data_IF_786602536457
#
_entry.id   IF_786602536457
#
_cell.length_a   1.000
_cell.length_b   1.000
_cell.length_c   1.000
_cell.angle_alpha   90.00
_cell.angle_beta   90.00
_cell.angle_gamma   90.00
#
_symmetry.space_group_name_H-M   'P 1'
#
loop_
_entity.id
_entity.type
_entity.pdbx_description
1 polymer ?
#
# COMPACT_ATOMS: atom_id res chain seq x y z
N UNK A 1 -26.94 -9.75 28.47
CA UNK A 1 -26.75 -8.58 27.47
C UNK A 1 -25.33 -9.44 26.66
N UNK A 2 -24.71 -9.17 25.02
CA UNK A 2 -24.02 -9.40 24.68
C UNK A 2 -22.66 -8.50 25.19
N UNK A 3 -21.86 -8.18 25.38
CA UNK A 3 -20.70 -7.88 25.77
C UNK A 3 -19.60 -7.94 24.73
N UNK A 4 -18.62 -6.71 24.43
CA UNK A 4 -17.22 -6.67 24.24
C UNK A 4 -17.53 -6.71 22.07
N UNK A 5 -18.84 -5.98 22.21
CA UNK A 5 -18.80 -6.19 21.14
C UNK A 5 -17.82 -5.44 19.91
N UNK A 6 -17.56 -6.17 19.01
CA UNK A 6 -16.10 -5.38 18.03
C UNK A 6 -17.19 -4.21 17.08
N UNK A 7 -16.22 -3.16 17.44
CA UNK A 7 -16.06 -2.25 16.55
C UNK A 7 -15.34 -2.10 14.52
N UNK A 8 -15.63 -1.20 13.57
CA UNK A 8 -15.68 -1.51 12.71
C UNK A 8 -13.96 -1.32 12.47
N UNK A 9 -13.30 -0.52 13.04
CA UNK A 9 -12.04 -0.24 13.01
C UNK A 9 -10.78 -1.27 13.68
N UNK A 10 -11.25 -2.15 14.00
CA UNK A 10 -10.52 -3.04 14.73
C UNK A 10 -10.60 -4.53 13.53
N UNK A 11 -11.66 -4.51 12.97
CA UNK A 11 -11.66 -5.34 11.94
C UNK A 11 -10.99 -4.96 11.00
N UNK A 12 -11.02 -3.88 10.59
CA UNK A 12 -10.33 -3.01 9.23
C UNK A 12 -8.69 -2.89 9.66
N UNK A 13 -8.45 -2.90 10.47
CA UNK A 13 -6.60 -2.75 11.18
C UNK A 13 -6.25 -3.46 10.77
N UNK A 14 -6.91 -5.07 11.07
CA UNK A 14 -6.62 -6.57 11.51
C UNK A 14 -6.35 -6.53 9.75
N UNK A 15 -7.39 -6.32 9.22
CA UNK A 15 -7.62 -6.76 7.70
C UNK A 15 -6.57 -5.93 7.08
N UNK A 16 -5.99 -4.94 7.27
CA UNK A 16 -4.94 -3.91 6.15
C UNK A 16 -3.55 -4.54 7.19
N UNK A 17 -3.14 -4.95 8.15
CA UNK A 17 -2.12 -5.31 8.60
C UNK A 17 -1.74 -6.50 8.19
N UNK A 18 -2.91 -7.72 7.81
CA UNK A 18 -2.95 -9.18 7.52
C UNK A 18 -2.34 -9.10 6.10
N UNK A 19 -3.24 -8.08 4.84
CA UNK A 19 -2.59 -7.76 3.69
C UNK A 19 -0.89 -6.92 3.63
N UNK A 20 -0.40 -6.13 4.26
CA UNK A 20 0.53 -5.36 4.94
C UNK A 20 1.81 -6.53 5.04
N UNK A 21 1.73 -7.19 5.84
CA UNK A 21 2.05 -8.13 6.50
C UNK A 21 2.51 -9.62 5.52
N UNK A 22 1.53 -9.87 4.55
CA UNK A 22 1.87 -10.89 3.19
C UNK A 22 2.80 -10.29 2.12
N UNK A 23 2.89 -8.75 2.16
CA UNK A 23 3.43 -7.70 1.50
C UNK A 23 4.81 -7.99 1.88
N UNK A 24 5.22 -7.60 3.11
CA UNK A 24 6.20 -7.65 3.99
C UNK A 24 7.31 -9.14 3.90
N UNK A 25 6.36 -10.00 4.09
CA UNK A 25 6.73 -11.46 3.80
C UNK A 25 7.25 -11.34 2.95
N UNK A 26 7.03 -11.44 1.64
CA UNK A 26 7.57 -11.27 0.25
C UNK A 26 8.97 -10.50 0.20
N UNK A 27 8.44 -9.20 0.19
CA UNK A 27 10.27 -8.33 0.10
C UNK A 27 11.03 -8.82 1.15
N UNK A 28 10.18 -9.38 2.10
CA UNK A 28 11.62 -9.81 3.05
C UNK A 28 12.63 -10.98 2.26
N UNK A 29 11.69 -12.01 1.61
CA UNK A 29 13.00 -12.78 1.02
C UNK A 29 13.47 -12.46 -0.10
N UNK A 30 12.44 -11.44 -0.62
CA UNK A 30 13.77 -10.65 -2.18
C UNK A 30 14.70 -9.66 -1.57
N UNK A 31 15.16 -9.17 -0.42
CA UNK A 31 15.61 -8.54 0.43
C UNK A 31 16.57 -9.17 0.73
N UNK A 32 16.75 -10.26 1.22
CA UNK A 32 17.96 -11.54 1.79
C UNK A 32 18.42 -11.79 0.54
N UNK A 33 18.21 -11.81 -0.57
CA UNK A 33 18.74 -12.41 -2.00
C UNK A 33 20.38 -12.13 -2.40
N UNK A 34 21.16 -13.07 -2.20
CA UNK A 34 22.41 -13.01 -2.58
C UNK A 34 22.44 -12.64 -4.04
N UNK A 35 23.57 -12.51 -4.65
CA UNK A 35 23.77 -12.05 -6.14
C UNK A 35 24.17 -13.25 -7.14
N UNK A 36 24.90 -14.24 -5.99
CA UNK A 36 24.91 -15.71 -6.29
C UNK A 36 23.80 -16.71 -6.87
N UNK A 37 22.56 -16.55 -6.03
CA UNK A 37 21.62 -17.85 -6.10
C UNK A 37 20.78 -16.95 -7.06
N UNK A 38 20.10 -17.71 -8.15
CA UNK A 38 18.85 -17.31 -8.96
C UNK A 38 17.81 -17.01 -7.98
N UNK A 39 17.44 -16.21 -8.39
CA UNK A 39 15.95 -15.81 -7.71
C UNK A 39 14.54 -16.84 -8.15
N UNK A 40 14.62 -17.31 -8.97
CA UNK A 40 13.72 -18.53 -8.88
C UNK A 40 14.11 -19.59 -8.22
N UNK A 41 15.34 -20.47 -7.85
CA UNK A 41 15.74 -21.39 -7.07
C UNK A 41 15.18 -20.75 -6.06
N UNK A 42 15.51 -19.63 -5.00
CA UNK A 42 14.95 -19.28 -3.62
C UNK A 42 13.73 -19.07 -3.71
N UNK A 43 12.74 -18.60 -4.60
CA UNK A 43 11.52 -18.81 -4.53
C UNK A 43 10.91 -20.14 -4.71
N UNK A 44 11.61 -21.08 -5.59
CA UNK A 44 10.86 -22.69 -5.73
C UNK A 44 11.14 -23.12 -4.12
N UNK A 45 12.26 -22.58 -3.54
CA UNK A 45 12.61 -23.14 -2.06
C UNK A 45 11.51 -22.45 -0.87
N UNK A 46 11.24 -21.30 -1.18
CA UNK A 46 10.50 -20.32 -0.30
C UNK A 46 8.93 -20.93 -0.79
N UNK A 47 8.12 -21.31 -0.88
CA UNK A 47 6.91 -21.73 -1.27
C UNK A 47 6.18 -21.26 -0.53
N UNK A 48 6.63 -21.78 0.83
CA UNK A 48 5.76 -21.62 1.84
C UNK A 48 5.94 -20.38 2.81
N UNK A 49 6.69 -19.03 2.38
CA UNK A 49 6.25 -18.00 2.33
C UNK A 49 4.96 -17.51 1.44
N UNK A 50 5.15 -18.13 -0.17
CA UNK A 50 3.58 -17.43 -0.84
C UNK A 50 2.83 -18.10 -0.08
N UNK A 51 2.26 -18.81 -0.13
CA UNK A 51 1.29 -20.18 0.97
C UNK A 51 0.80 -18.90 1.77
N UNK A 52 1.74 -19.31 3.04
CA UNK A 52 1.07 -18.19 4.01
C UNK A 52 0.83 -16.72 3.41
N UNK A 53 1.28 -16.00 2.73
CA UNK A 53 0.31 -15.10 2.45
C UNK A 53 -0.57 -15.18 1.86
N UNK A 54 -0.70 -16.18 0.67
CA UNK A 54 -2.12 -16.29 0.48
C UNK A 54 -3.18 -16.91 1.33
N UNK A 55 -2.57 -17.31 2.42
CA UNK A 55 -3.72 -17.17 3.84
C UNK A 55 -4.37 -16.09 4.47
N UNK A 56 -2.75 -15.27 4.68
CA UNK A 56 -3.39 -13.31 5.40
C UNK A 56 -3.88 -13.09 4.28
N UNK A 57 -3.58 -12.53 3.03
CA UNK A 57 -4.49 -12.14 1.86
C UNK A 57 -6.33 -12.33 2.41
N UNK A 58 -6.63 -13.90 2.16
CA UNK A 58 -7.66 -14.31 2.25
C UNK A 58 -8.19 -13.67 4.10
N UNK A 59 -7.44 -13.97 5.01
CA UNK A 59 -7.59 -13.17 6.47
C UNK A 59 -7.83 -11.28 6.60
N UNK A 60 -7.15 -10.84 5.50
CA UNK A 60 -7.00 -9.33 5.35
C UNK A 60 -8.59 -9.20 4.84
N UNK A 61 -9.15 -9.83 3.75
CA UNK A 61 -9.82 -9.15 2.92
C UNK A 61 -11.03 -9.48 4.23
N UNK A 62 -11.62 -11.04 4.57
CA UNK A 62 -12.34 -11.20 5.80
C UNK A 62 -12.32 -10.18 6.95
N UNK A 63 -11.22 -9.56 6.96
CA UNK A 63 -11.16 -8.46 8.32
C UNK A 63 -11.86 -7.33 7.30
N UNK A 64 -11.84 -6.81 6.12
CA UNK A 64 -12.50 -5.53 5.64
C UNK A 64 -13.68 -5.75 5.26
N UNK A 65 -14.20 -7.17 4.86
CA UNK A 65 -15.62 -6.97 4.81
C UNK A 65 -16.48 -7.30 6.59
N UNK A 66 -15.80 -7.94 7.40
CA UNK A 66 -16.34 -7.68 8.30
C UNK A 66 -16.37 -6.14 9.31
N UNK A 67 -15.27 -6.02 8.89
CA UNK A 67 -15.07 -3.85 8.55
C UNK A 67 -16.51 -3.65 8.96
N UNK A 68 -16.96 -3.68 6.97
CA UNK A 68 -17.94 -3.19 6.64
C UNK A 68 -19.13 -3.49 7.07
N UNK A 69 -19.64 -4.74 7.05
CA UNK A 69 -20.98 -5.82 7.84
C UNK A 69 -20.75 -4.97 9.41
N UNK A 70 -19.72 -4.50 10.33
CA UNK A 70 -19.79 -3.95 11.74
C UNK A 70 -20.15 -2.29 11.52
N UNK A 71 -20.14 -1.61 10.45
CA UNK A 71 -20.69 -0.28 10.20
C UNK A 71 -22.00 -0.21 10.34
N UNK A 72 -22.83 -1.55 9.65
CA UNK A 72 -23.92 -1.83 9.88
C UNK A 72 -24.77 -2.52 11.13
N UNK A 73 -24.44 -3.25 11.71
CA UNK A 73 -24.51 -4.03 13.22
C UNK A 73 -23.45 -5.05 12.91
N UNK A 74 -22.59 -5.40 13.90
CA UNK A 74 -21.81 -6.45 14.37
C UNK A 74 -22.24 -7.73 14.62
N UNK A 75 -23.80 -7.61 15.18
CA UNK A 75 -24.58 -8.91 15.21
C UNK A 75 -24.98 -9.77 13.91
N UNK A 76 -24.34 -8.77 12.40
CA UNK A 76 -24.78 -9.97 11.63
C UNK A 76 -23.89 -10.83 11.28
N UNK A 77 -22.89 -10.60 12.10
CA UNK A 77 -21.50 -11.64 11.87
C UNK A 77 -22.10 -12.83 12.72
N UNK A 78 -22.82 -12.92 13.43
CA UNK A 78 -22.88 -14.47 14.47
C UNK A 78 -24.05 -15.01 13.64
N UNK A 79 -23.20 -16.37 13.68
CA UNK A 79 -23.72 -17.67 13.15
C UNK A 79 -24.51 -18.46 14.25
N UNK A 80 -25.48 -17.77 14.48
CA UNK A 80 -26.40 -18.74 15.62
C UNK A 80 -28.02 -18.00 15.86
N UNK A 81 -28.89 -18.96 15.99
CA UNK A 81 -30.18 -18.20 15.95
C UNK A 81 -30.34 -16.98 17.64
N UNK A 82 -31.15 -16.49 17.37
CA UNK A 82 -31.51 -15.49 17.95
C UNK A 82 -32.37 -15.88 19.17
N UNK A 83 -32.85 -16.86 19.29
CA UNK A 83 -33.65 -17.67 19.88
C UNK A 83 -32.67 -18.33 21.66
N UNK A 84 -31.31 -18.28 21.17
CA UNK A 84 -30.34 -19.20 21.82
C UNK A 84 -29.43 -18.44 22.31
N UNK A 85 -29.96 -16.69 21.70
CA UNK A 85 -28.66 -15.58 22.17
C UNK A 85 -29.46 -14.98 24.54
N UNK A 86 -28.52 -15.13 25.14
CA UNK A 86 -28.56 -15.14 26.43
C UNK A 86 -29.24 -13.38 26.30
N UNK A 87 -29.87 -12.41 26.08
CA UNK A 87 -30.24 -11.54 26.18
C UNK A 87 -31.72 -11.51 26.73
N UNK A 88 -32.11 -12.09 27.49
CA UNK A 88 -33.75 -11.90 27.93
C UNK A 88 -33.44 -11.52 29.45
N UNK A 89 -34.36 -11.25 29.98
CA UNK A 89 -34.24 -10.51 31.66
C UNK A 89 -34.01 -12.13 32.54
N UNK A 90 -33.11 -12.03 33.43
CA UNK A 90 -32.45 -12.77 34.01
C UNK A 90 -31.77 -14.31 33.44
N UNK A 91 -31.07 -13.75 32.21
CA UNK A 91 -29.98 -14.76 31.18
C UNK A 91 -29.05 -13.75 31.48
N UNK A 92 -28.21 -14.84 31.65
CA UNK A 92 -26.63 -13.99 31.82
C UNK A 92 -26.06 -13.48 30.82
N UNK A 93 -24.74 -12.59 31.32
CA UNK A 93 -23.97 -12.18 29.91
C UNK A 93 -23.56 -13.23 28.84
N UNK A 94 -22.82 -12.75 27.70
CA UNK A 94 -22.36 -13.61 27.05
C UNK A 94 -21.43 -12.82 25.94
N UNK A 95 -19.87 -13.45 25.95
CA UNK A 95 -18.97 -12.06 25.03
C UNK A 95 -19.61 -12.07 23.66
N UNK A 96 -19.01 -11.36 22.55
CA UNK A 96 -19.23 -11.69 21.52
C UNK A 96 -18.31 -12.40 20.89
N UNK A 97 -17.38 -12.58 21.35
CA UNK A 97 -15.93 -13.51 20.90
C UNK A 97 -16.53 -15.23 21.27
N UNK A 98 -17.40 -15.55 22.10
CA UNK A 98 -17.81 -16.60 22.42
C UNK A 98 -19.06 -17.57 21.49
N UNK A 99 -19.17 -16.40 20.70
CA UNK A 99 -20.08 -16.61 19.15
C UNK A 99 -19.67 -17.37 18.07
N UNK A 100 -19.58 -18.11 17.66
CA UNK A 100 -19.37 -18.67 16.22
C UNK A 100 -19.49 -17.71 15.07
N UNK A 101 -18.65 -17.02 14.65
CA UNK A 101 -18.65 -16.11 13.14
C UNK A 101 -19.76 -16.81 11.96
N UNK A 102 -20.58 -15.91 11.00
CA UNK A 102 -20.91 -16.30 9.57
C UNK A 102 -19.49 -17.00 8.90
N UNK A 103 -19.35 -18.06 8.62
CA UNK A 103 -19.02 -19.01 7.38
C UNK A 103 -18.22 -18.00 5.99
N UNK A 104 -17.35 -18.06 5.25
CA UNK A 104 -16.96 -17.14 3.86
C UNK A 104 -18.01 -16.88 3.14
N UNK A 105 -18.83 -17.94 2.88
CA UNK A 105 -19.87 -18.05 2.04
C UNK A 105 -21.10 -16.97 2.38
N UNK A 106 -21.47 -17.14 3.64
CA UNK A 106 -22.53 -15.97 3.91
C UNK A 106 -22.32 -14.92 4.67
N UNK A 107 -20.85 -14.65 4.89
CA UNK A 107 -20.10 -13.95 5.17
C UNK A 107 -20.10 -12.39 4.00
N UNK A 108 -19.81 -13.20 2.43
CA UNK A 108 -20.26 -12.30 1.66
C UNK A 108 -21.35 -11.95 0.82
N UNK A 109 -21.79 -12.52 0.99
CA UNK A 109 -23.65 -12.26 0.85
C UNK A 109 -23.99 -11.19 1.83
N UNK A 110 -23.54 -11.21 3.15
CA UNK A 110 -23.87 -10.67 4.21
C UNK A 110 -22.94 -9.19 4.11
N UNK A 111 -22.01 -9.27 3.49
CA UNK A 111 -21.30 -7.69 3.07
C UNK A 111 -21.96 -7.16 1.93
N UNK A 112 -22.87 -7.77 0.80
CA UNK A 112 -23.18 -7.25 -0.21
C UNK A 112 -24.69 -6.77 0.42
N UNK A 113 -25.37 -7.30 1.05
CA UNK A 113 -26.27 -6.73 1.68
C UNK A 113 -25.91 -5.60 2.90
N UNK A 114 -24.88 -5.13 3.32
CA UNK A 114 -24.61 -4.01 3.95
C UNK A 114 -23.78 -2.91 3.22
N UNK A 115 -23.33 -3.09 2.26
CA UNK A 115 -22.77 -1.86 1.15
C UNK A 115 -23.70 -1.33 0.70
N UNK A 116 -22.97 -0.31 -0.43
CA UNK A 116 -23.55 0.41 -1.96
C UNK A 116 -22.88 -0.51 -2.60
N UNK A 117 -23.47 -1.02 -3.96
CA UNK A 117 -22.98 -2.05 -4.60
C UNK A 117 -21.94 -1.11 -5.78
N UNK A 118 -22.71 -0.03 -6.02
CA UNK A 118 -21.40 1.50 -6.97
C UNK A 118 -20.67 1.59 -6.62
N UNK A 119 -20.50 1.08 -5.27
CA UNK A 119 -18.61 1.50 -4.73
C UNK A 119 -17.84 0.21 -4.64
N UNK A 120 -18.42 -0.70 -4.59
CA UNK A 120 -17.60 -2.07 -4.83
C UNK A 120 -17.18 -2.63 -6.46
N UNK A 121 -15.91 -2.66 -6.56
CA UNK A 121 -14.94 -2.90 -7.78
C UNK A 121 -15.77 -4.19 -8.39
N UNK A 122 -16.11 -3.83 -9.54
CA UNK A 122 -17.25 -5.15 -10.11
C UNK A 122 -15.84 -6.93 -10.69
N UNK A 123 -14.85 -6.53 -10.39
CA UNK A 123 -13.89 -7.80 -10.48
C UNK A 123 -13.51 -8.24 -8.78
N UNK A 124 -14.59 -7.74 -8.22
CA UNK A 124 -14.36 -8.74 -6.47
C UNK A 124 -14.41 -9.46 -6.49
N UNK A 125 -16.13 -10.08 -6.64
CA UNK A 125 -16.49 -11.32 -6.11
C UNK A 125 -15.48 -12.98 -7.19
N UNK A 126 -14.97 -12.48 -8.79
CA UNK A 126 -14.32 -13.31 -8.98
C UNK A 126 -12.72 -13.39 -8.28
N UNK A 127 -11.90 -12.20 -7.79
CA UNK A 127 -10.71 -11.99 -7.10
C UNK A 127 -11.05 -12.91 -5.86
N UNK A 128 -12.12 -12.54 -4.81
CA UNK A 128 -12.00 -13.16 -3.60
C UNK A 128 -12.35 -14.76 -3.85
N UNK A 129 -12.99 -15.11 -4.90
CA UNK A 129 -12.92 -16.72 -5.18
C UNK A 129 -11.68 -17.39 -5.77
N UNK A 130 -10.45 -16.95 -6.44
CA UNK A 130 -9.96 -17.22 -6.37
C UNK A 130 -8.66 -17.50 -5.50
N UNK A 131 -9.24 -16.58 -4.88
CA UNK A 131 -7.99 -16.55 -3.48
C UNK A 131 -8.53 -17.55 -2.26
N UNK A 132 -10.26 -17.42 -2.20
CA UNK A 132 -10.99 -18.50 -1.58
C UNK A 132 -10.54 -20.26 -1.48
N UNK A 133 -10.47 -20.48 -3.43
CA UNK A 133 -10.34 -21.74 -3.48
C UNK A 133 -8.76 -22.51 -3.13
N UNK A 134 -7.63 -21.06 -3.65
CA UNK A 134 -6.12 -21.72 -3.35
C UNK A 134 -5.99 -21.83 -2.09
N UNK A 135 -6.62 -20.98 -1.13
CA UNK A 135 -6.51 -21.06 0.36
C UNK A 135 -7.11 -22.29 1.10
N UNK A 136 -8.23 -22.78 0.53
CA UNK A 136 -8.76 -24.04 0.74
C UNK A 136 -7.66 -24.74 0.53
N UNK A 137 -7.14 -25.04 -0.96
CA UNK A 137 -6.24 -25.87 -1.21
C UNK A 137 -4.87 -26.48 0.03
N UNK A 138 -4.54 -24.64 0.05
CA UNK A 138 -2.88 -24.83 0.97
C UNK A 138 -3.80 -25.34 2.74
N UNK A 139 -4.39 -25.18 2.95
CA UNK A 139 -5.10 -25.21 4.26
C UNK A 139 -5.41 -27.01 4.13
N UNK A 140 -5.73 -27.43 3.32
CA UNK A 140 -5.82 -28.61 3.25
C UNK A 140 -4.94 -29.69 2.90
N UNK A 141 -3.52 -29.05 2.43
CA UNK A 141 -2.87 -29.73 1.83
C UNK A 141 -2.30 -30.25 0.59
N UNK A 142 -3.63 -29.88 0.27
CA UNK A 142 -3.76 -30.02 -1.42
C UNK A 142 -3.03 -29.10 -2.47
N UNK A 143 -2.28 -28.10 -2.01
CA UNK A 143 -2.13 -26.45 -2.94
C UNK A 143 -0.80 -27.23 -3.11
N UNK A 144 -0.51 -28.16 -3.90
CA UNK A 144 0.57 -28.06 -4.80
C UNK A 144 1.28 -27.45 -5.86
N UNK A 145 0.19 -26.79 -6.08
CA UNK A 145 0.48 -25.82 -7.43
C UNK A 145 1.80 -24.58 -7.29
N UNK A 146 2.89 -24.23 -7.68
CA UNK A 146 3.78 -23.25 -7.78
C UNK A 146 2.91 -21.89 -7.64
N UNK A 147 3.34 -21.32 -6.75
CA UNK A 147 2.84 -19.86 -6.97
C UNK A 147 4.21 -19.15 -7.51
N UNK A 148 4.23 -17.92 -8.05
CA UNK A 148 4.85 -17.24 -7.52
C UNK A 148 4.89 -15.48 -6.70
N UNK A 149 5.67 -14.77 -6.69
CA UNK A 149 6.01 -13.84 -6.12
C UNK A 149 5.20 -12.32 -6.64
N UNK A 150 5.16 -12.65 -8.14
CA UNK A 150 4.49 -11.72 -8.95
C UNK A 150 3.25 -11.59 -8.75
N UNK A 151 2.74 -13.01 -8.72
CA UNK A 151 0.91 -13.25 -8.62
C UNK A 151 0.54 -12.76 -7.55
N UNK A 152 1.12 -13.68 -6.31
CA UNK A 152 0.58 -13.19 -4.71
C UNK A 152 1.00 -11.71 -4.73
N UNK A 153 1.52 -10.49 -5.05
CA UNK A 153 2.22 -9.13 -5.22
C UNK A 153 0.70 -8.40 -5.89
N UNK A 154 0.22 -9.02 -6.81
CA UNK A 154 -1.07 -8.51 -7.88
C UNK A 154 -2.15 -8.77 -6.55
N UNK A 155 -2.86 -10.02 -6.00
CA UNK A 155 -3.48 -10.18 -5.19
C UNK A 155 -4.16 -9.49 -4.00
N UNK A 156 -2.52 -9.03 -3.21
CA UNK A 156 -2.50 -8.38 -2.37
C UNK A 156 -2.97 -6.45 -3.09
N UNK A 157 -2.31 -6.01 -4.08
CA UNK A 157 -3.10 -4.88 -4.87
C UNK A 157 -4.24 -4.84 -4.81
N UNK A 158 -4.36 -5.72 -6.03
CA UNK A 158 -5.84 -6.20 -6.06
C UNK A 158 -6.71 -6.15 -5.09
N UNK A 159 -6.38 -6.64 -4.10
CA UNK A 159 -7.75 -6.85 -2.31
C UNK A 159 -7.52 -5.49 -1.65
N UNK A 160 -6.52 -4.40 -1.79
CA UNK A 160 -6.65 -3.41 -1.52
C UNK A 160 -7.34 -2.40 -2.48
N UNK A 161 -7.04 -2.34 -3.79
CA UNK A 161 -7.69 -1.48 -4.69
C UNK A 161 -9.31 -1.93 -4.95
N UNK A 162 -10.05 -3.32 -4.62
CA UNK A 162 -11.01 -3.74 -5.17
C UNK A 162 -12.19 -3.04 -3.66
N UNK A 163 -11.63 -3.41 -2.38
CA UNK A 163 -12.36 -3.26 -1.23
C UNK A 163 -12.27 -1.94 -0.79
N UNK A 164 -11.05 -1.03 -0.89
CA UNK A 164 -10.67 0.56 -0.19
C UNK A 164 -10.55 1.43 -1.11
N UNK A 165 -10.61 1.31 -2.55
CA UNK A 165 -10.42 2.26 -3.97
C UNK A 165 -9.04 2.45 -4.27
N UNK A 166 -8.49 2.82 -4.91
CA UNK A 166 -7.08 3.01 -5.65
C UNK A 166 -6.25 3.83 -4.62
N UNK A 167 -5.24 4.14 -4.35
CA UNK A 167 -4.57 4.45 -3.64
C UNK A 167 -4.24 3.68 -1.71
N UNK A 168 -5.24 2.94 -2.00
CA UNK A 168 -5.43 2.72 -0.02
C UNK A 168 -4.59 1.43 -0.29
N UNK A 169 -3.31 0.65 -1.18
CA UNK A 169 -2.58 -0.10 -0.43
C UNK A 169 -1.33 1.02 -0.10
N UNK A 170 -0.78 2.08 -0.86
CA UNK A 170 0.32 3.01 -0.10
C UNK A 170 0.14 4.36 0.88
N UNK A 171 -1.37 4.12 0.54
CA UNK A 171 -1.46 5.15 2.00
C UNK A 171 -1.62 4.47 3.31
N UNK A 172 -1.93 3.37 3.53
CA UNK A 172 -2.04 1.96 4.38
C UNK A 172 -0.29 1.69 4.58
N UNK A 173 0.10 1.49 3.66
CA UNK A 173 2.06 1.38 4.31
C UNK A 173 2.60 3.57 4.58
N UNK A 174 2.12 3.63 4.28
CA UNK A 174 2.69 5.55 4.83
C UNK A 174 2.04 5.00 6.09
N UNK A 175 0.69 5.22 6.34
CA UNK A 175 0.14 5.37 7.74
C UNK A 175 0.89 4.10 8.70
N UNK A 176 1.15 3.07 8.47
CA UNK A 176 1.67 2.49 9.02
C UNK A 176 3.44 2.58 9.25
N UNK A 177 3.70 3.02 8.53
CA UNK A 177 5.06 3.56 8.93
C UNK A 177 5.24 4.90 9.76
N UNK A 178 4.22 6.08 9.44
CA UNK A 178 4.42 6.98 10.49
C UNK A 178 3.28 6.89 11.57
N UNK A 179 2.75 5.74 11.84
CA UNK A 179 2.09 5.07 13.30
C UNK A 179 3.38 4.80 14.26
N UNK A 180 4.72 3.95 13.64
CA UNK A 180 5.67 3.21 14.51
C UNK A 180 5.92 4.23 15.99
N UNK A 181 5.82 4.07 16.73
CA UNK A 181 6.20 4.21 17.54
C UNK A 181 7.31 5.20 18.04
N UNK A 182 8.55 4.53 17.01
CA UNK A 182 9.74 5.32 17.13
C UNK A 182 9.49 7.46 16.67
N UNK A 183 8.58 7.32 16.31
CA UNK A 183 8.47 8.75 15.89
C UNK A 183 7.58 9.55 16.92
N UNK A 184 7.29 8.97 17.86
CA UNK A 184 6.91 9.32 19.54
C UNK A 184 7.69 9.55 20.61
N UNK A 185 8.99 8.62 20.02
CA UNK A 185 10.47 8.81 20.62
C UNK A 185 11.68 9.52 20.06
N UNK A 186 11.31 10.59 19.13
CA UNK A 186 12.24 11.07 17.92
C UNK A 186 13.25 9.81 17.48
N UNK A 187 12.83 9.11 16.79
CA UNK A 187 13.87 7.66 16.85
C UNK A 187 14.54 7.97 15.34
N UNK A 188 15.72 8.47 15.28
CA UNK A 188 16.37 9.00 13.93
C UNK A 188 16.51 7.64 13.12
N UNK A 189 16.42 6.50 13.60
CA UNK A 189 17.08 5.25 12.78
C UNK A 189 15.41 4.73 12.53
N UNK A 190 14.44 4.83 12.83
CA UNK A 190 13.04 4.72 12.29
C UNK A 190 13.08 6.14 11.64
N UNK A 191 12.97 7.20 11.64
CA UNK A 191 12.92 8.55 10.55
C UNK A 191 13.74 8.36 9.61
N UNK A 192 15.08 7.51 9.38
CA UNK A 192 15.91 7.32 8.39
C UNK A 192 15.69 6.24 7.35
N UNK A 193 14.59 5.98 8.12
CA UNK A 193 13.93 4.45 7.02
C UNK A 193 12.60 4.67 6.50
N UNK A 194 12.45 6.42 6.53
CA UNK A 194 11.46 6.67 5.09
C UNK A 194 12.19 6.79 3.83
N UNK A 195 13.41 6.90 3.29
CA UNK A 195 13.94 6.33 2.37
C UNK A 195 13.66 5.29 1.69
N UNK A 196 13.32 3.89 2.67
CA UNK A 196 12.83 2.45 2.26
C UNK A 196 11.54 3.07 1.43
N UNK A 197 10.33 4.23 1.50
CA UNK A 197 9.30 4.20 0.50
C UNK A 197 9.81 4.08 -0.83
N UNK A 198 11.08 5.09 -1.55
CA UNK A 198 12.03 4.68 -2.53
C UNK A 198 11.65 3.17 -2.92
N UNK A 199 12.37 2.43 -1.92
CA UNK A 199 13.00 0.86 -2.33
C UNK A 199 11.55 0.73 -2.68
N UNK A 200 10.49 0.38 -2.02
CA UNK A 200 9.52 -0.45 -2.10
C UNK A 200 8.50 -0.32 -3.59
N UNK A 201 8.39 1.20 -3.89
CA UNK A 201 7.61 1.29 -5.12
C UNK A 201 8.74 0.88 -6.55
N UNK A 202 9.94 0.97 -6.22
CA UNK A 202 10.58 0.43 -7.15
C UNK A 202 10.65 -1.33 -7.48
N UNK A 203 10.93 -1.66 -5.88
CA UNK A 203 10.62 -3.01 -5.98
C UNK A 203 9.27 -3.62 -6.80
N UNK A 204 7.72 -2.88 -6.73
CA UNK A 204 6.78 -3.02 -7.48
C UNK A 204 6.84 -2.71 -8.65
N UNK A 205 7.56 -1.85 -9.38
CA UNK A 205 7.61 -1.37 -10.55
C UNK A 205 8.51 -2.37 -11.32
N UNK A 206 9.39 -2.81 -10.83
CA UNK A 206 10.62 -3.78 -11.35
C UNK A 206 9.98 -5.63 -11.37
N UNK A 207 9.34 -5.76 -10.76
CA UNK A 207 8.67 -6.98 -10.51
C UNK A 207 7.17 -6.93 -11.39
N UNK A 208 6.05 -5.88 -11.71
CA UNK A 208 4.84 -5.99 -11.61
C UNK A 208 4.85 -4.93 -12.74
N UNK A 209 5.47 -3.59 -13.70
CA UNK A 209 5.88 -2.80 -13.77
C UNK A 209 4.71 -1.84 -14.25
N UNK A 210 4.59 -0.34 -14.34
CA UNK A 210 4.13 0.48 -14.58
C UNK A 210 2.40 -0.32 -15.38
N UNK A 211 2.71 -0.92 -16.03
CA UNK A 211 1.53 -1.23 -16.49
C UNK A 211 0.32 -1.73 -15.91
N UNK A 212 0.69 -2.41 -14.72
CA UNK A 212 -0.21 -2.87 -14.07
C UNK A 212 -0.35 -2.12 -12.93
N UNK A 213 0.63 -1.14 -12.20
CA UNK A 213 0.68 -0.43 -11.32
C UNK A 213 -0.77 0.40 -11.05
N UNK A 214 -0.26 1.35 -12.57
CA UNK A 214 -1.75 1.59 -12.87
C UNK A 214 -3.15 1.78 -12.82
N UNK A 215 -3.62 0.33 -12.40
CA UNK A 215 -4.46 0.17 -12.03
C UNK A 215 -5.50 0.45 -10.39
N UNK A 216 -4.25 0.73 -9.36
CA UNK A 216 -3.97 0.87 -7.95
C UNK A 216 -3.57 2.12 -7.54
N UNK A 217 -3.50 3.19 -8.30
CA UNK A 217 -3.18 4.55 -8.48
C UNK A 217 -4.23 5.27 -8.80
N UNK A 218 -4.72 6.54 -8.47
CA UNK A 218 -5.58 7.62 -9.37
C UNK A 218 -4.90 8.09 -9.51
N UNK A 219 -3.25 8.72 -10.03
CA UNK A 219 -2.54 9.28 -10.41
C UNK A 219 -2.55 8.49 -12.14
N UNK A 220 -2.22 9.14 -13.07
CA UNK A 220 -1.66 8.65 -14.15
C UNK A 220 0.19 7.83 -13.92
N UNK A 221 0.14 7.46 -13.62
CA UNK A 221 1.90 7.21 -13.13
C UNK A 221 2.29 6.76 -14.50
N UNK A 222 1.85 6.66 -15.59
CA UNK A 222 2.18 6.53 -17.11
C UNK A 222 2.30 7.43 -17.78
N UNK A 223 2.14 9.06 -17.22
CA UNK A 223 2.71 10.07 -17.28
C UNK A 223 4.21 10.28 -17.81
N UNK A 224 4.50 11.50 -18.44
CA UNK A 224 6.11 11.99 -17.98
C UNK A 224 6.12 11.93 -16.69
N UNK A 225 7.34 10.88 -15.93
CA UNK A 225 7.86 11.08 -14.91
C UNK A 225 8.73 12.37 -14.23
N UNK A 226 8.56 12.89 -13.03
CA UNK A 226 9.75 13.64 -12.81
C UNK A 226 10.40 13.72 -11.09
N UNK A 227 11.47 13.97 -11.10
CA UNK A 227 11.90 13.97 -9.63
C UNK A 227 11.22 14.99 -9.01
N UNK A 228 11.01 14.02 -7.33
CA UNK A 228 10.23 14.62 -6.27
C UNK A 228 11.45 14.76 -5.53
N UNK A 229 11.83 16.61 -5.19
CA UNK A 229 12.55 17.39 -4.26
C UNK A 229 12.43 16.81 -2.64
N UNK A 230 11.37 16.70 -2.30
CA UNK A 230 11.04 16.04 -0.98
C UNK A 230 11.61 14.84 -0.97
N UNK A 231 11.48 14.15 -1.85
CA UNK A 231 12.35 12.80 -1.84
C UNK A 231 13.34 12.25 -1.93
N UNK A 232 14.11 13.32 -3.07
CA UNK A 232 15.44 13.18 -3.10
C UNK A 232 16.07 13.78 -1.94
N UNK A 233 15.87 14.51 -1.26
CA UNK A 233 16.44 15.60 0.18
C UNK A 233 16.51 14.34 1.21
N UNK A 234 15.38 13.80 1.24
CA UNK A 234 15.37 12.58 2.14
C UNK A 234 16.53 11.57 1.96
N UNK A 235 16.57 11.19 1.09
CA UNK A 235 17.10 9.86 0.46
C UNK A 235 18.71 10.38 -0.05
N UNK A 236 19.13 11.25 -0.02
CA UNK A 236 20.38 11.97 -0.47
C UNK A 236 21.58 11.64 0.51
N UNK A 237 22.46 10.91 -0.07
CA UNK A 237 23.77 10.11 0.91
C UNK A 237 24.58 11.15 0.50
N UNK A 238 25.67 11.36 1.74
CA UNK A 238 26.50 12.14 1.73
C UNK A 238 27.71 10.93 1.70
N UNK A 239 28.68 10.48 0.34
CA UNK A 239 29.36 9.76 0.09
C UNK A 239 31.27 10.19 0.47
N UNK A 240 32.34 9.65 -0.01
CA UNK A 240 33.28 10.08 -0.58
C UNK A 240 33.38 10.81 -1.77
N UNK A 241 32.47 10.09 -3.10
CA UNK A 241 32.70 10.88 -3.60
C UNK A 241 31.96 12.17 -4.30
N UNK A 242 30.97 12.82 -3.23
CA UNK A 242 29.77 13.83 -2.67
C UNK A 242 28.45 13.02 -2.47
N UNK A 243 27.71 13.99 -3.15
CA UNK A 243 26.18 13.83 -2.28
C UNK A 243 25.65 12.88 -3.93
N UNK A 244 25.43 11.48 -3.51
CA UNK A 244 24.22 10.92 -4.47
C UNK A 244 23.36 11.19 -3.92
N UNK A 245 22.34 10.70 -5.02
CA UNK A 245 20.74 11.45 -4.77
C UNK A 245 20.14 10.24 -5.63
N UNK A 246 18.83 10.06 -5.84
CA UNK A 246 18.11 8.39 -5.63
C UNK A 246 17.68 9.80 -7.22
N UNK A 247 17.70 8.23 -8.62
CA UNK A 247 17.54 9.21 -9.53
C UNK A 247 15.89 8.52 -10.25
N UNK A 248 15.15 7.54 -8.76
CA UNK A 248 13.81 7.59 -9.43
C UNK A 248 12.80 8.66 -9.63
N UNK A 249 11.79 8.60 -10.45
CA UNK A 249 10.84 9.59 -10.59
C UNK A 249 9.67 9.11 -10.87
N UNK A 250 8.91 9.65 -9.78
CA UNK A 250 7.38 9.28 -8.91
C UNK A 250 6.44 10.23 -8.70
N UNK A 251 7.25 11.56 -9.38
CA UNK A 251 6.18 12.82 -8.84
C UNK A 251 5.55 13.17 -10.96
N UNK A 252 4.51 13.71 -10.70
CA UNK A 252 3.61 13.95 -11.77
C UNK A 252 2.98 15.22 -12.03
N UNK A 253 2.67 15.76 -12.96
CA UNK A 253 1.71 17.25 -12.85
C UNK A 253 0.60 16.53 -12.52
N UNK A 254 -0.03 17.62 -12.13
CA UNK A 254 -1.58 17.10 -11.59
C UNK A 254 -2.14 18.75 -11.65
N UNK A 255 -3.31 18.95 -13.04
CA UNK A 255 -3.30 17.85 -14.03
C UNK A 255 -2.19 17.76 -15.06
N UNK A 256 -2.16 16.74 -15.51
CA UNK A 256 -0.64 15.98 -16.76
C UNK A 256 -1.27 17.08 -18.20
N UNK A 257 -1.29 18.22 -17.83
CA UNK A 257 -0.79 19.52 -19.01
C UNK A 257 0.34 20.16 -18.97
N UNK A 258 0.60 20.71 -19.84
CA UNK A 258 1.98 21.40 -20.68
C UNK A 258 1.67 22.72 -19.85
N UNK A 259 0.95 23.07 -19.28
CA UNK A 259 1.25 24.42 -18.69
C UNK A 259 1.01 24.11 -17.10
N UNK A 260 0.35 23.02 -16.50
CA UNK A 260 0.45 22.74 -14.83
C UNK A 260 1.01 23.08 -14.61
N UNK A 261 1.03 24.01 -12.86
CA UNK A 261 1.80 24.65 -12.26
C UNK A 261 1.98 24.10 -10.95
N UNK A 262 1.15 22.68 -10.74
CA UNK A 262 0.57 22.12 -9.77
C UNK A 262 1.33 20.50 -9.82
N UNK A 263 2.13 19.65 -9.18
CA UNK A 263 2.65 18.31 -9.15
C UNK A 263 2.20 17.48 -7.40
N UNK A 264 1.98 16.46 -7.59
CA UNK A 264 1.75 15.56 -6.90
C UNK A 264 3.36 13.97 -6.93
N UNK A 265 3.40 14.06 -6.01
CA UNK A 265 4.35 12.97 -5.83
C UNK A 265 3.69 11.45 -4.94
N UNK A 266 3.62 10.42 -5.77
CA UNK A 266 3.06 9.18 -5.88
C UNK A 266 3.52 8.84 -4.35
N UNK A 267 4.92 8.54 -3.58
CA UNK A 267 6.17 7.72 -2.62
C UNK A 267 5.22 8.93 -1.56
N UNK A 268 5.89 10.11 -1.33
CA UNK A 268 5.84 10.76 0.05
C UNK A 268 4.39 11.14 -0.13
N UNK A 269 3.36 11.60 -1.14
CA UNK A 269 2.18 12.39 -1.43
C UNK A 269 2.18 13.64 -0.96
N UNK A 270 3.71 14.03 -1.23
CA UNK A 270 3.35 15.76 -1.27
C UNK A 270 2.84 16.11 -2.53
N UNK A 271 2.25 17.33 -2.56
CA UNK A 271 1.90 18.26 -3.77
C UNK A 271 2.85 19.67 -3.32
N UNK A 272 2.87 19.81 -4.46
CA UNK A 272 4.17 20.96 -4.37
C UNK A 272 3.83 21.83 -5.74
N UNK A 273 3.95 23.12 -6.02
CA UNK A 273 4.48 24.09 -7.26
C UNK A 273 5.43 24.03 -7.88
N UNK A 274 5.39 24.55 -8.93
CA UNK A 274 6.66 24.39 -10.08
C UNK A 274 6.25 25.24 -11.11
N UNK A 275 7.37 25.80 -11.78
CA UNK A 275 7.19 27.04 -12.82
C UNK A 275 7.75 26.26 -14.01
N UNK A 276 7.18 26.63 -15.05
CA UNK A 276 7.69 25.87 -16.88
C UNK A 276 8.29 26.61 -17.37
N UNK A 277 10.16 26.38 -17.07
CA UNK A 277 10.88 27.21 -17.92
C UNK A 277 12.11 25.99 -18.33
N UNK A 278 12.72 26.21 -19.38
CA UNK A 278 13.29 25.07 -20.29
C UNK A 278 15.00 24.84 -19.06
N UNK A 279 15.12 23.81 -18.80
CA UNK A 279 16.70 23.60 -18.29
C UNK A 279 18.03 24.28 -19.23
N UNK A 280 18.88 25.05 -18.19
CA UNK A 280 19.97 25.51 -19.21
C UNK A 280 21.15 24.57 -19.21
N UNK A 281 20.94 22.90 -18.90
CA UNK A 281 21.97 22.13 -19.32
C UNK A 281 21.86 21.81 -20.37
N UNK A 282 22.37 21.41 -21.45
CA UNK A 282 22.30 21.48 -23.09
C UNK A 282 21.67 20.09 -23.23
N UNK A 283 21.88 19.36 -22.46
CA UNK A 283 21.84 17.48 -22.93
C UNK A 283 20.43 17.55 -21.74
N UNK A 284 19.61 18.30 -21.20
CA UNK A 284 18.40 18.16 -20.36
C UNK A 284 17.27 18.47 -21.30
N UNK A 285 16.23 17.91 -21.55
CA UNK A 285 15.01 18.46 -22.54
C UNK A 285 13.78 18.71 -21.01
N UNK A 286 14.18 19.18 -19.99
CA UNK A 286 13.60 19.44 -18.53
C UNK A 286 13.04 20.81 -18.94
N UNK A 287 12.00 21.29 -18.60
CA UNK A 287 10.88 22.44 -18.60
C UNK A 287 10.24 22.76 -17.41
N UNK A 288 10.56 21.55 -15.90
CA UNK A 288 9.63 21.59 -14.97
C UNK A 288 10.59 21.89 -13.63
N UNK A 289 10.31 23.29 -13.16
CA UNK A 289 11.66 23.63 -12.34
C UNK A 289 11.29 23.44 -10.64
N UNK A 290 11.44 23.16 -9.67
CA UNK A 290 11.38 23.77 -8.18
C UNK A 290 11.93 24.69 -7.76
N UNK A 291 11.47 25.29 -6.81
CA UNK A 291 12.30 26.41 -6.00
C UNK A 291 12.82 25.74 -4.68
N UNK A 292 14.18 25.69 -4.58
CA UNK A 292 14.73 24.69 -3.22
C UNK A 292 14.50 26.14 -1.99
N UNK A 293 13.43 26.14 -1.04
CA UNK A 293 13.90 26.60 0.30
C UNK A 293 14.73 26.53 0.71
N UNK A 294 16.08 27.80 0.84
CA UNK A 294 17.13 27.75 2.09
C UNK A 294 17.08 29.27 2.61
N UNK A 295 16.81 29.09 4.09
CA UNK A 295 17.12 30.62 4.60
C UNK A 295 17.85 31.38 4.91
N UNK A 296 19.12 30.67 4.43
CA UNK A 296 20.87 31.27 4.44
C UNK A 296 20.81 31.96 3.06
N UNK A 297 20.32 32.14 1.72
CA UNK A 297 20.44 32.72 0.53
C UNK A 297 19.82 33.82 0.55
N UNK A 298 19.78 34.34 1.16
CA UNK A 298 18.91 35.73 1.48
C UNK A 298 18.01 36.34 0.43
N UNK A 299 18.51 37.19 -0.92
CA UNK A 299 17.61 37.15 -1.96
C UNK A 299 18.00 36.16 -2.88
N UNK A 300 18.90 34.98 -2.87
CA UNK A 300 19.33 34.64 -4.00
C UNK A 300 18.01 33.28 -4.17
N UNK A 301 17.45 32.97 -5.08
CA UNK A 301 16.78 32.04 -5.41
C UNK A 301 17.25 30.61 -6.32
N UNK A 302 17.44 29.52 -5.50
CA UNK A 302 18.08 27.79 -6.42
C UNK A 302 16.63 27.45 -6.81
N UNK A 303 16.66 27.15 -8.31
CA UNK A 303 15.77 26.62 -9.07
C UNK A 303 16.66 25.19 -9.66
N UNK A 304 15.83 24.14 -9.31
CA UNK A 304 16.13 23.06 -9.87
C UNK A 304 15.30 22.15 -10.63
N UNK A 305 15.80 21.69 -11.17
CA UNK A 305 15.21 21.15 -12.44
C UNK A 305 14.90 19.67 -12.22
N UNK A 306 12.98 19.17 -12.22
CA UNK A 306 12.97 18.14 -11.80
C UNK A 306 13.01 17.28 -12.58
N UNK A 307 13.66 17.25 -14.00
CA UNK A 307 14.17 16.40 -14.70
C UNK A 307 16.08 15.31 -14.70
N UNK A 308 16.56 16.12 -13.95
CA UNK A 308 18.00 16.28 -14.50
C UNK A 308 18.89 16.51 -13.13
N UNK A 309 18.19 17.42 -11.89
CA UNK A 309 18.51 17.97 -10.96
C UNK A 309 19.16 18.97 -11.38
N UNK A 310 19.45 19.80 -11.99
CA UNK A 310 20.40 20.70 -12.45
C UNK A 310 20.10 21.68 -11.57
N UNK A 311 20.75 22.21 -10.85
CA UNK A 311 20.58 23.52 -9.97
C UNK A 311 20.99 25.08 -10.54
N UNK A 312 19.93 26.00 -10.70
CA UNK A 312 20.21 27.24 -11.16
C UNK A 312 20.01 28.64 -10.08
N UNK A 313 20.92 29.26 -9.29
CA UNK A 313 20.97 30.62 -8.71
C UNK A 313 20.40 31.28 -9.48
N UNK A 314 19.48 32.39 -9.48
CA UNK A 314 19.16 33.37 -9.93
C UNK A 314 18.95 34.37 -8.55
N UNK A 315 19.17 35.80 -8.75
CA UNK A 315 19.08 36.66 -7.94
C UNK A 315 17.60 37.58 -9.12
#
# INVERSE_FOLDING_TARGET
MIKDIPNSSEYQNVGIECLLQAYDNICNVDNALSPETPRDKIWNYNQIVLRTSLVLIHQGIEGLLKSEICKKSPLLLIDRKRSDWKTLPNSGDESFSDFNTIGGDDLLKTFYACVNLKEIHDDFPTHYEDIRIKRNKIVHGLGTENLTPEYVLKLILNSFTYLLGKDSFWDSVLNKFYEHPGFEHDDSHVEWQDSNQYMRIEYLNVFLGKGELKKHFSVNITAREYLCPFCIEKAEEITEEGILRPDSKWAFLNPNQPNSTDMSCIICRTDFGVIREDCIKEDCKGNVKYLLEDEDLGDEEIWVCLTCWNEETKK
#
